data_IF_901494978049
#
_entry.id   IF_901494978049
#
_cell.length_a   1.000
_cell.length_b   1.000
_cell.length_c   1.000
_cell.angle_alpha   90.00
_cell.angle_beta   90.00
_cell.angle_gamma   90.00
#
_symmetry.space_group_name_H-M   'P 1'
#
loop_
_entity.id
_entity.type
_entity.pdbx_description
1 polymer ?
#
# COMPACT_ATOMS: atom_id res chain seq x y z
N UNK A 1 18.18 18.92 -2.31
CA UNK A 1 19.51 19.30 -1.72
C UNK A 1 19.95 18.30 -0.58
N UNK A 2 19.22 18.80 0.14
CA UNK A 2 18.92 18.45 1.65
C UNK A 2 18.64 17.34 1.71
N UNK A 3 17.47 16.83 1.44
CA UNK A 3 17.25 15.31 1.63
C UNK A 3 18.04 14.31 1.40
N UNK A 4 18.56 14.58 0.25
CA UNK A 4 19.69 13.77 -0.55
C UNK A 4 21.08 13.26 0.11
N UNK A 5 21.40 14.25 1.20
CA UNK A 5 22.18 14.08 2.44
C UNK A 5 21.55 13.84 3.56
N UNK A 6 20.40 13.16 3.63
CA UNK A 6 20.14 12.95 4.88
C UNK A 6 19.61 14.32 6.23
N UNK A 7 19.57 15.44 5.91
CA UNK A 7 18.97 16.38 6.65
C UNK A 7 17.43 17.04 5.90
N UNK A 8 16.86 16.51 7.19
CA UNK A 8 15.66 16.82 6.87
C UNK A 8 15.05 18.47 7.60
N UNK A 9 15.15 19.63 6.47
CA UNK A 9 14.55 20.59 7.62
C UNK A 9 13.53 21.02 7.45
N UNK A 10 13.05 21.03 8.54
CA UNK A 10 11.62 21.71 8.69
C UNK A 10 11.33 23.15 9.01
N UNK A 11 11.27 23.63 7.75
CA UNK A 11 11.37 25.31 7.56
C UNK A 11 10.09 26.36 7.62
N UNK A 12 9.03 25.20 6.80
CA UNK A 12 7.76 26.01 7.01
C UNK A 12 6.85 26.47 7.90
N UNK A 13 6.34 27.43 8.16
CA UNK A 13 5.86 27.51 9.49
C UNK A 13 4.30 28.08 8.45
N UNK A 14 3.26 28.31 10.01
CA UNK A 14 2.73 29.51 9.04
C UNK A 14 2.40 30.68 8.65
N UNK A 15 3.06 30.99 9.46
CA UNK A 15 3.88 33.07 9.31
C UNK A 15 4.99 32.73 8.22
N UNK A 16 5.71 30.92 7.54
CA UNK A 16 6.51 31.25 6.73
C UNK A 16 6.14 30.35 5.77
N UNK A 17 5.54 30.74 4.50
CA UNK A 17 5.32 29.70 3.47
C UNK A 17 4.56 28.86 4.01
N UNK A 18 3.50 28.84 4.46
CA UNK A 18 2.50 27.58 4.61
C UNK A 18 1.82 26.76 3.80
N UNK A 19 1.70 25.21 3.90
CA UNK A 19 1.30 24.61 2.93
C UNK A 19 0.41 23.94 4.01
N UNK A 20 -0.85 23.71 3.04
CA UNK A 20 -2.20 23.16 3.69
C UNK A 20 -2.28 21.44 3.32
N UNK A 21 -1.86 20.76 4.44
CA UNK A 21 -2.32 19.13 4.59
C UNK A 21 -3.67 19.18 4.82
N UNK A 22 -4.31 17.74 4.88
CA UNK A 22 -5.78 17.36 5.17
C UNK A 22 -5.28 17.06 6.68
N UNK A 23 -5.93 17.81 7.44
CA UNK A 23 -5.88 17.16 9.01
C UNK A 23 -6.29 16.12 9.89
N UNK A 24 -7.20 15.74 9.05
CA UNK A 24 -7.75 14.47 9.74
C UNK A 24 -6.73 13.49 8.85
N UNK A 25 -6.50 13.29 7.62
CA UNK A 25 -5.78 12.47 6.92
C UNK A 25 -4.10 11.89 7.07
N UNK A 26 -3.86 13.45 6.89
CA UNK A 26 -2.21 13.64 6.67
C UNK A 26 -1.79 15.18 7.51
N UNK A 27 -0.47 15.03 7.55
CA UNK A 27 0.72 15.65 7.96
C UNK A 27 1.62 16.13 7.58
N UNK A 28 2.07 18.00 7.37
CA UNK A 28 3.15 17.60 7.00
C UNK A 28 4.44 17.64 7.36
N UNK A 29 5.28 16.97 6.18
CA UNK A 29 6.30 16.89 6.98
C UNK A 29 7.78 17.23 5.88
N UNK A 30 8.89 17.49 6.27
CA UNK A 30 9.92 17.21 5.75
C UNK A 30 10.44 16.26 4.54
N UNK A 31 10.26 15.52 4.72
CA UNK A 31 10.71 14.06 4.50
C UNK A 31 9.77 12.79 4.42
N UNK A 32 9.04 12.70 3.60
CA UNK A 32 7.51 12.20 2.92
C UNK A 32 8.72 10.57 2.05
N UNK A 33 8.48 9.43 2.51
CA UNK A 33 8.93 8.11 1.96
C UNK A 33 8.24 8.17 0.51
N UNK A 34 8.64 7.97 -0.56
CA UNK A 34 8.15 7.98 -1.92
C UNK A 34 7.53 6.58 -2.33
N UNK A 35 7.28 5.98 -1.59
CA UNK A 35 7.13 4.49 -1.48
C UNK A 35 5.21 4.30 -1.56
N UNK A 36 4.69 3.37 -2.41
CA UNK A 36 3.86 3.72 -2.61
C UNK A 36 2.95 3.12 -0.84
N UNK A 37 1.78 3.79 -0.65
CA UNK A 37 0.83 3.26 1.20
C UNK A 37 0.88 1.69 0.44
N UNK A 38 0.75 1.30 2.14
CA UNK A 38 -0.19 -0.43 1.70
C UNK A 38 -1.20 -0.41 1.77
N UNK A 39 -1.55 -0.95 1.14
CA UNK A 39 -3.07 -1.17 0.84
C UNK A 39 -3.78 -2.55 0.78
N UNK A 40 -5.24 -3.03 1.12
CA UNK A 40 -5.27 -4.07 0.59
C UNK A 40 -4.93 -4.58 -1.23
N UNK A 41 -5.16 -3.74 -2.16
CA UNK A 41 -5.33 -4.26 -3.36
C UNK A 41 -3.53 -4.39 -3.73
N UNK A 42 -2.43 -3.79 -2.79
CA UNK A 42 -0.65 -4.23 -2.99
C UNK A 42 -0.43 -4.88 -1.65
N UNK A 43 -1.00 -5.35 -0.96
CA UNK A 43 -0.43 -5.80 0.37
C UNK A 43 0.26 -7.40 -0.12
N UNK A 44 -0.08 -7.91 -0.97
CA UNK A 44 0.84 -9.14 -1.27
C UNK A 44 2.15 -8.95 -1.81
N UNK A 45 2.04 -7.87 -2.81
CA UNK A 45 3.27 -7.76 -3.43
C UNK A 45 3.95 -6.06 -2.89
N UNK A 46 3.47 -5.39 -1.68
CA UNK A 46 4.10 -4.65 -0.81
C UNK A 46 5.47 -4.76 -0.62
N UNK A 47 5.91 -5.80 -0.22
CA UNK A 47 7.31 -5.90 0.13
C UNK A 47 8.18 -5.82 -0.92
N UNK A 48 7.79 -6.41 -2.08
CA UNK A 48 8.44 -6.03 -3.53
C UNK A 48 8.67 -4.97 -4.19
N UNK A 49 7.14 -4.51 -4.03
CA UNK A 49 7.28 -2.49 -4.18
C UNK A 49 7.70 -1.96 -3.41
N UNK A 50 7.87 -1.66 -1.94
CA UNK A 50 8.70 -0.68 -1.13
C UNK A 50 10.11 -1.10 -1.19
N UNK A 51 10.68 -2.32 -1.86
CA UNK A 51 12.52 -2.17 -1.89
C UNK A 51 12.92 -1.35 -2.77
N UNK A 52 12.07 -1.00 -4.07
CA UNK A 52 12.17 -0.50 -4.97
C UNK A 52 12.56 0.90 -4.83
N UNK A 53 11.79 1.60 -3.85
CA UNK A 53 11.45 2.73 -3.45
C UNK A 53 12.18 3.41 -2.19
N UNK A 54 12.53 2.12 -1.03
CA UNK A 54 13.07 2.58 -0.47
C UNK A 54 14.71 3.26 -0.19
N UNK A 55 15.33 3.48 -1.06
CA UNK A 55 16.86 3.98 -1.35
C UNK A 55 16.38 5.40 -1.88
N UNK A 56 14.99 5.83 -2.47
CA UNK A 56 14.93 7.15 -2.79
C UNK A 56 14.97 7.95 -2.09
N UNK A 57 15.36 9.43 -2.30
CA UNK A 57 15.64 9.93 -1.65
C UNK A 57 14.10 10.88 -0.98
N UNK A 58 13.44 10.71 0.41
CA UNK A 58 12.15 11.47 0.50
C UNK A 58 12.06 12.62 0.12
N UNK A 59 10.94 13.09 0.01
CA UNK A 59 10.55 14.23 -0.27
C UNK A 59 9.62 15.24 0.27
N UNK A 60 9.93 16.77 0.50
CA UNK A 60 8.79 17.16 1.38
C UNK A 60 7.74 17.21 0.87
N UNK A 61 6.55 17.30 1.68
CA UNK A 61 4.99 16.87 1.31
C UNK A 61 3.87 16.79 2.43
N UNK A 62 2.74 16.36 2.04
CA UNK A 62 1.84 15.73 3.08
C UNK A 62 2.12 14.33 3.55
N UNK A 63 2.49 13.72 4.73
CA UNK A 63 2.94 12.33 4.69
C UNK A 63 1.22 11.81 5.31
N UNK A 64 0.39 11.02 5.13
CA UNK A 64 -0.28 10.27 5.24
C UNK A 64 -0.89 9.71 6.60
N UNK A 65 -1.48 9.24 7.30
CA UNK A 65 -1.15 9.31 8.94
C UNK A 65 -1.39 7.14 8.68
N UNK A 66 -0.28 7.04 9.32
CA UNK A 66 -0.16 5.45 9.03
C UNK A 66 -1.33 4.37 10.04
N UNK A 67 -1.76 3.81 9.25
CA UNK A 67 -2.89 2.54 10.11
C UNK A 67 -2.27 2.35 11.80
N UNK A 68 -3.09 1.77 11.87
CA UNK A 68 -2.84 1.07 13.52
C UNK A 68 -2.07 -0.11 13.34
N UNK A 69 -1.32 -1.04 13.89
CA UNK A 69 -0.85 -1.78 13.71
C UNK A 69 -1.69 -2.70 13.59
N UNK A 70 -1.17 -3.53 12.52
CA UNK A 70 -2.07 -5.12 11.85
C UNK A 70 -3.07 -4.76 11.18
N UNK A 71 -3.78 -2.96 10.76
CA UNK A 71 -4.52 -2.59 9.34
C UNK A 71 -3.56 -2.30 8.22
N UNK A 72 -4.41 -1.74 7.33
CA UNK A 72 -3.80 -1.30 5.92
C UNK A 72 -5.00 -0.49 5.42
N UNK A 73 -4.94 -0.01 4.54
CA UNK A 73 -6.30 0.76 3.81
C UNK A 73 -6.36 -0.07 2.98
N UNK A 74 -8.16 -0.11 3.00
CA UNK A 74 -8.79 -0.32 2.19
C UNK A 74 -8.12 -0.39 0.58
N UNK A 75 -8.32 1.17 0.38
CA UNK A 75 -7.43 1.34 -0.89
C UNK A 75 -7.15 2.80 -1.25
N UNK A 76 -6.38 3.56 -2.36
CA UNK A 76 -6.53 4.92 -2.06
C UNK A 76 -7.41 6.06 -1.83
N UNK A 77 -8.24 5.54 -2.84
CA UNK A 77 -9.11 6.61 -3.03
C UNK A 77 -10.56 6.50 -1.67
N UNK A 78 -10.24 5.48 -0.57
CA UNK A 78 -11.12 5.41 0.50
C UNK A 78 -10.22 4.83 1.45
N UNK A 79 -9.10 5.68 2.33
CA UNK A 79 -8.27 5.65 3.19
C UNK A 79 -8.99 4.98 4.48
N UNK A 80 -9.66 4.25 4.17
CA UNK A 80 -10.07 3.50 5.94
C UNK A 80 -9.02 2.15 6.58
N UNK A 81 -8.75 2.03 7.19
CA UNK A 81 -7.97 0.88 8.19
C UNK A 81 -8.96 -0.28 8.36
N UNK A 82 -8.72 -0.93 7.58
CA UNK A 82 -9.17 -2.35 7.72
C UNK A 82 -8.14 -3.45 7.92
N UNK A 83 -8.54 -4.42 9.12
CA UNK A 83 -7.41 -5.92 8.82
C UNK A 83 -7.35 -6.15 8.54
N UNK A 84 -5.86 -6.27 8.34
CA UNK A 84 -4.57 -7.50 7.10
C UNK A 84 -5.47 -8.62 6.30
N UNK A 85 -6.14 -9.15 7.26
CA UNK A 85 -6.74 -10.61 7.33
C UNK A 85 -8.14 -10.58 6.49
N UNK A 86 -8.96 -9.04 6.60
CA UNK A 86 -9.86 -8.92 5.88
C UNK A 86 -9.77 -8.23 4.35
N UNK A 87 -8.95 -8.52 4.09
CA UNK A 87 -7.45 -7.99 2.82
C UNK A 87 -7.78 -9.36 2.12
N UNK A 88 -8.81 -9.71 1.13
CA UNK A 88 -8.70 -11.13 0.28
C UNK A 88 -8.73 -10.13 -1.12
N UNK A 89 -7.60 -9.73 -2.11
CA UNK A 89 -7.24 -9.05 -3.16
C UNK A 89 -7.73 -10.01 -4.41
N UNK A 90 -7.77 -9.38 -5.37
CA UNK A 90 -8.43 -10.10 -6.83
C UNK A 90 -7.24 -10.49 -7.20
N UNK A 91 -6.83 -11.88 -7.21
CA UNK A 91 -5.68 -13.15 -7.43
C UNK A 91 -5.20 -12.94 -9.11
N UNK A 92 -6.41 -13.65 -9.28
CA UNK A 92 -6.75 -13.52 -11.70
C UNK A 92 -8.00 -13.29 -11.78
N UNK A 93 -8.17 -12.88 -12.79
CA UNK A 93 -9.32 -12.67 -13.89
C UNK A 93 -9.24 -13.55 -14.97
N UNK A 94 -10.43 -14.53 -14.72
CA UNK A 94 -10.40 -15.55 -15.88
C UNK A 94 -12.02 -15.50 -16.65
N UNK A 95 -11.78 -15.51 -18.37
CA UNK A 95 -13.54 -15.67 -18.43
C UNK A 95 -14.45 -14.69 -18.02
N UNK A 96 -13.86 -12.87 -17.33
CA UNK A 96 -13.96 -11.87 -17.12
C UNK A 96 -14.79 -12.02 -15.69
N UNK A 97 -14.82 -13.54 -15.05
CA UNK A 97 -14.44 -13.74 -13.47
C UNK A 97 -13.72 -13.62 -12.51
N UNK A 98 -13.63 -13.17 -11.80
CA UNK A 98 -12.15 -12.41 -10.69
C UNK A 98 -12.34 -13.73 -9.67
N UNK A 99 -11.36 -13.95 -9.47
CA UNK A 99 -10.70 -15.07 -8.29
C UNK A 99 -10.18 -14.46 -7.60
N UNK A 100 -10.59 -14.16 -5.86
CA UNK A 100 -9.72 -13.79 -4.90
C UNK A 100 -8.56 -14.80 -4.67
N UNK A 101 -7.65 -13.79 -3.71
CA UNK A 101 -6.06 -14.96 -3.35
C UNK A 101 -6.67 -16.10 -2.27
N UNK A 102 -6.87 -17.43 -2.43
CA UNK A 102 -7.16 -18.40 -2.17
C UNK A 102 -8.33 -19.36 -2.25
N UNK A 103 -8.99 -18.59 -3.10
CA UNK A 103 -10.38 -18.99 -4.23
C UNK A 103 -10.13 -20.39 -4.79
N UNK A 104 -10.72 -21.51 -4.78
CA UNK A 104 -10.76 -22.91 -5.43
C UNK A 104 -11.50 -22.54 -6.84
N UNK A 105 -10.72 -22.68 -8.02
CA UNK A 105 -10.43 -22.33 -9.35
C UNK A 105 -11.32 -23.49 -10.01
N UNK A 106 -11.06 -24.68 -9.86
CA UNK A 106 -11.16 -25.92 -10.18
C UNK A 106 -10.81 -27.64 -9.21
N UNK A 107 -11.62 -28.18 -9.08
CA UNK A 107 -11.24 -29.48 -8.55
C UNK A 107 -12.14 -30.78 -8.58
N UNK A 108 -12.28 -31.61 -8.35
CA UNK A 108 -12.38 -33.07 -7.98
C UNK A 108 -12.06 -33.73 -7.01
N UNK A 109 -12.09 -35.09 -6.60
CA UNK A 109 -11.45 -36.05 -5.43
C UNK A 109 -10.25 -36.29 -5.63
N UNK A 110 -9.79 -35.89 -6.73
CA UNK A 110 -8.19 -36.46 -7.26
C UNK A 110 -7.17 -35.27 -7.46
N UNK A 111 -7.49 -33.79 -7.99
CA UNK A 111 -7.02 -32.71 -7.68
C UNK A 111 -7.87 -31.04 -7.37
N UNK A 112 -7.17 -30.11 -7.11
CA UNK A 112 -7.90 -29.07 -6.78
C UNK A 112 -6.57 -28.04 -6.86
N UNK A 113 -7.37 -27.04 -7.65
CA UNK A 113 -6.73 -26.04 -8.09
C UNK A 113 -7.16 -24.34 -7.58
N UNK A 114 -6.04 -23.75 -7.02
CA UNK A 114 -6.44 -22.81 -5.90
C UNK A 114 -5.89 -21.28 -6.99
N UNK A 115 -6.26 -20.13 -6.09
CA UNK A 115 -5.80 -18.91 -7.11
C UNK A 115 -4.44 -18.73 -5.71
N UNK A 116 -3.74 -18.84 -6.30
CA UNK A 116 -2.54 -17.99 -5.55
C UNK A 116 -1.56 -17.22 -6.35
N UNK A 117 -0.87 -16.40 -5.70
CA UNK A 117 -0.43 -14.87 -6.53
C UNK A 117 -0.25 -14.60 -7.74
N UNK A 118 -1.55 -14.54 -8.42
CA UNK A 118 -1.86 -13.72 -9.12
C UNK A 118 -1.54 -15.53 -10.64
N UNK A 119 -1.83 -16.80 -10.07
CA UNK A 119 -1.26 -17.84 -10.51
C UNK A 119 -2.22 -18.99 -10.00
N UNK A 120 -2.97 -19.77 -10.95
CA UNK A 120 -3.94 -21.08 -10.72
C UNK A 120 -2.45 -22.27 -10.46
N UNK A 121 -2.67 -22.49 -9.12
CA UNK A 121 -1.47 -23.89 -8.81
C UNK A 121 -2.69 -24.99 -7.71
N UNK A 122 -2.15 -25.62 -8.37
CA UNK A 122 -2.60 -26.98 -8.53
C UNK A 122 -2.36 -28.20 -7.81
N UNK A 123 -3.10 -29.38 -6.57
CA UNK A 123 -2.20 -29.77 -5.94
C UNK A 123 -2.93 -30.94 -5.64
#
# INVERSE_FOLDING_TARGET
ECNTRGVHIKWRTQALCPIQCDETCSQYQPCVETCPLETCDNTLMYKSLSVLCQQDTCVEGCQMKPCPPGQVYHNITHPVCVPVAECKPVCLTVDGKEYFEGDLMEGDDCYSCYCSRHKKTCT
#
